data_IF_978509938888
#
_entry.id   IF_978509938888
#
_cell.length_a   1.000
_cell.length_b   1.000
_cell.length_c   1.000
_cell.angle_alpha   90.00
_cell.angle_beta   90.00
_cell.angle_gamma   90.00
#
_symmetry.space_group_name_H-M   'P 1'
#
loop_
_entity.id
_entity.type
_entity.pdbx_description
1 polymer ?
#
# COMPACT_ATOMS: atom_id res chain seq x y z
N UNK A 1 0.56 20.63 1.39
CA UNK A 1 0.77 19.87 2.26
C UNK A 1 -1.13 20.40 2.30
N UNK A 2 -2.14 20.17 1.57
CA UNK A 2 -3.11 20.88 1.57
C UNK A 2 -4.72 19.95 1.09
N UNK A 3 -4.26 19.01 0.86
CA UNK A 3 -5.15 17.69 0.74
C UNK A 3 -6.28 17.53 1.70
N UNK A 4 -7.50 17.84 1.52
CA UNK A 4 -8.42 17.80 2.51
C UNK A 4 -7.82 18.40 4.00
N UNK A 5 -7.57 19.67 4.33
CA UNK A 5 -7.29 20.54 5.31
C UNK A 5 -5.77 19.85 6.54
N UNK A 6 -5.28 19.34 5.05
CA UNK A 6 -3.11 18.78 5.56
C UNK A 6 -3.20 17.84 6.45
N UNK A 7 -1.86 17.33 7.30
CA UNK A 7 -2.04 17.08 8.57
C UNK A 7 -1.16 15.29 7.88
N UNK A 8 -1.38 15.14 6.85
CA UNK A 8 -1.32 14.19 6.04
C UNK A 8 0.00 13.39 6.19
N UNK A 9 0.37 12.13 6.82
CA UNK A 9 1.58 11.53 6.39
C UNK A 9 1.85 10.79 5.11
N UNK A 10 2.80 10.82 4.38
CA UNK A 10 2.69 10.54 3.05
C UNK A 10 3.64 8.96 3.43
N UNK A 11 2.88 7.96 3.37
CA UNK A 11 3.76 6.68 3.88
C UNK A 11 4.50 5.65 2.43
N UNK A 12 3.65 5.71 1.23
CA UNK A 12 4.06 5.50 -0.09
C UNK A 12 3.73 6.49 -0.73
N UNK A 13 4.81 6.73 -1.81
CA UNK A 13 4.58 7.28 -3.04
C UNK A 13 4.90 6.88 -4.39
N UNK A 14 3.84 6.88 -5.98
CA UNK A 14 4.68 6.10 -6.84
C UNK A 14 4.28 7.75 -7.23
N UNK A 15 5.52 7.83 -9.08
CA UNK A 15 5.46 8.88 -9.67
C UNK A 15 6.31 8.49 -11.15
N UNK A 16 7.04 7.96 -11.08
CA UNK A 16 8.01 7.45 -12.27
C UNK A 16 8.52 6.83 -12.29
N UNK A 17 8.82 5.66 -11.70
CA UNK A 17 9.59 4.41 -11.16
C UNK A 17 10.46 4.42 -11.21
N UNK A 18 11.27 5.19 -10.66
CA UNK A 18 12.77 5.24 -10.42
C UNK A 18 12.95 4.86 -9.63
N UNK A 19 12.02 4.41 -9.05
CA UNK A 19 12.27 3.14 -7.81
C UNK A 19 11.61 1.74 -7.94
N UNK A 20 12.55 0.64 -7.78
CA UNK A 20 12.32 -0.52 -7.75
C UNK A 20 11.78 -0.97 -6.34
N UNK A 21 9.88 -1.33 -6.95
CA UNK A 21 9.39 -1.98 -5.31
C UNK A 21 9.28 -3.33 -5.65
N UNK A 22 9.85 -4.05 -6.62
CA UNK A 22 10.14 -5.50 -6.47
C UNK A 22 10.94 -5.82 -5.66
N UNK A 23 10.58 -5.37 -4.11
CA UNK A 23 11.74 -5.48 -2.74
C UNK A 23 11.84 -6.68 -2.19
N UNK A 24 12.86 -7.24 -1.30
CA UNK A 24 12.14 -8.28 -0.09
C UNK A 24 11.87 -7.89 1.28
N UNK A 25 11.50 -8.80 1.86
CA UNK A 25 10.77 -8.83 3.67
C UNK A 25 11.44 -7.48 4.35
N UNK A 26 12.74 -7.40 3.86
CA UNK A 26 13.41 -6.76 5.14
C UNK A 26 13.73 -5.44 4.51
N UNK A 27 13.62 -4.72 3.36
CA UNK A 27 13.18 -3.57 2.57
C UNK A 27 12.07 -2.99 2.96
N UNK A 28 10.85 -4.01 2.71
CA UNK A 28 9.61 -3.26 3.16
C UNK A 28 9.22 -3.16 4.66
N UNK A 29 10.50 -4.02 5.55
CA UNK A 29 9.96 -3.44 6.83
C UNK A 29 10.77 -2.26 7.29
N UNK A 30 11.86 -1.98 6.60
CA UNK A 30 12.85 -0.73 7.15
C UNK A 30 12.28 0.31 6.53
N UNK A 31 11.86 -0.05 5.17
CA UNK A 31 11.76 1.25 4.21
C UNK A 31 12.58 1.28 3.20
N UNK A 32 12.26 2.06 2.13
CA UNK A 32 13.48 2.63 0.66
C UNK A 32 12.94 3.55 -0.12
N UNK A 33 13.66 4.04 -0.48
CA UNK A 33 13.67 5.13 -1.36
C UNK A 33 14.08 6.23 -1.51
N UNK A 34 13.41 7.46 -2.12
CA UNK A 34 13.22 8.66 -1.56
C UNK A 34 11.82 10.07 -1.15
N UNK A 35 12.13 10.34 -0.31
CA UNK A 35 11.01 11.38 0.15
C UNK A 35 10.65 12.78 -0.61
N UNK A 36 11.82 12.44 -1.36
CA UNK A 36 11.67 13.96 -2.23
C UNK A 36 11.19 13.03 -4.07
N UNK A 37 10.75 12.05 -4.20
CA UNK A 37 10.57 11.05 -5.38
C UNK A 37 9.40 9.86 -5.29
N UNK A 38 9.71 8.78 -5.39
CA UNK A 38 9.21 7.44 -5.07
C UNK A 38 9.71 6.51 -3.76
N UNK A 39 8.71 6.20 -2.67
CA UNK A 39 9.56 6.11 -1.42
C UNK A 39 8.53 5.06 -0.67
N UNK A 40 8.98 4.14 -0.06
CA UNK A 40 7.86 2.87 0.68
C UNK A 40 8.56 3.31 2.65
N UNK A 41 8.02 3.81 3.21
CA UNK A 41 8.11 4.77 4.64
C UNK A 41 8.02 3.26 5.73
N UNK A 42 8.11 2.03 5.12
CA UNK A 42 8.63 0.80 5.85
C UNK A 42 7.41 0.68 6.82
N UNK A 43 7.10 -0.81 7.02
CA UNK A 43 6.16 -1.58 7.92
C UNK A 43 6.24 -0.84 9.39
N UNK A 44 7.41 -1.01 9.55
CA UNK A 44 7.92 -0.32 11.32
C UNK A 44 7.48 0.84 11.53
N UNK A 45 7.77 1.37 10.79
CA UNK A 45 6.88 2.42 10.79
C UNK A 45 5.51 3.11 10.73
N UNK A 46 4.83 2.25 9.61
CA UNK A 46 3.45 2.47 9.20
C UNK A 46 2.83 1.68 10.53
N UNK A 47 3.47 0.38 10.98
CA UNK A 47 2.32 0.43 12.27
C UNK A 47 2.76 1.17 13.06
N UNK A 48 3.80 1.72 14.41
CA UNK A 48 3.57 2.64 14.95
C UNK A 48 2.79 4.07 14.34
N UNK A 49 2.82 4.36 13.64
CA UNK A 49 1.70 5.39 13.14
C UNK A 49 0.36 5.19 13.38
N UNK A 50 -0.08 3.41 12.78
CA UNK A 50 -1.54 2.78 12.63
C UNK A 50 -1.79 2.23 14.34
N UNK A 51 -0.88 1.63 14.70
CA UNK A 51 -1.30 1.37 16.52
C UNK A 51 -1.60 2.72 17.23
N UNK A 52 -1.51 3.90 17.30
CA UNK A 52 -1.56 4.95 17.80
C UNK A 52 -3.35 5.95 17.41
N UNK A 53 -3.85 5.30 18.15
CA UNK A 53 -5.43 5.73 17.89
C UNK A 53 -6.08 5.91 16.66
N UNK A 54 -7.17 5.76 15.74
CA UNK A 54 -8.26 6.29 14.86
C UNK A 54 -7.18 6.92 14.40
N UNK A 55 -7.03 6.32 12.96
CA UNK A 55 -6.16 6.46 11.41
C UNK A 55 -7.21 6.63 10.64
N UNK A 56 -6.63 7.44 9.43
CA UNK A 56 -7.49 7.66 8.44
C UNK A 56 -7.22 7.03 7.32
N UNK A 57 -7.08 6.31 6.34
CA UNK A 57 -6.07 5.77 4.85
C UNK A 57 -6.71 6.63 4.03
N UNK A 58 -5.91 7.15 2.93
CA UNK A 58 -6.29 7.99 1.69
C UNK A 58 -4.86 7.38 0.74
N UNK A 59 -5.73 7.23 -0.48
CA UNK A 59 -5.09 6.96 -1.78
C UNK A 59 -5.32 7.51 -2.69
N UNK A 60 -4.47 8.82 -3.04
CA UNK A 60 -4.81 9.45 -4.45
C UNK A 60 -4.05 9.07 -5.18
N UNK A 61 -5.20 8.56 -6.71
CA UNK A 61 -4.42 8.04 -7.84
C UNK A 61 -4.43 9.16 -9.22
N UNK A 62 -3.58 9.28 -9.82
CA UNK A 62 -3.87 10.17 -10.92
C UNK A 62 -3.07 9.13 -12.16
N UNK A 63 -3.87 9.55 -13.49
CA UNK A 63 -4.22 8.61 -14.20
C UNK A 63 -3.40 9.89 -15.30
N UNK A 64 -2.39 9.18 -16.17
CA UNK A 64 -1.79 10.20 -16.89
C UNK A 64 -2.20 10.16 -18.13
N UNK A 65 -2.26 11.31 -19.32
CA UNK A 65 -2.88 11.84 -20.36
C UNK A 65 -3.86 12.73 -20.30
N UNK A 66 -4.13 12.98 -21.68
CA UNK A 66 -5.25 14.06 -21.77
C UNK A 66 -6.53 13.68 -22.15
N UNK A 67 -7.57 14.05 -21.09
CA UNK A 67 -7.22 15.07 -20.02
C UNK A 67 -7.36 14.27 -18.26
N UNK A 68 -6.00 14.77 -17.86
CA UNK A 68 -5.34 14.16 -16.77
C UNK A 68 -7.08 13.81 -15.45
N UNK A 69 -7.02 12.26 -15.00
CA UNK A 69 -7.96 12.15 -14.00
C UNK A 69 -7.24 11.82 -13.46
N UNK A 70 -8.15 12.62 -11.64
CA UNK A 70 -7.49 11.92 -10.65
C UNK A 70 -8.59 11.20 -10.06
N UNK A 71 -8.54 9.94 -8.81
CA UNK A 71 -9.69 9.72 -8.19
C UNK A 71 -9.11 9.57 -6.64
N UNK A 72 -9.80 9.25 -5.41
CA UNK A 72 -9.14 9.01 -4.57
C UNK A 72 -10.52 7.61 -3.81
N UNK A 73 -9.55 7.12 -3.07
CA UNK A 73 -10.39 5.83 -1.87
C UNK A 73 -9.98 6.59 -0.52
N UNK A 74 -10.49 6.73 0.04
CA UNK A 74 -10.53 7.06 1.89
C UNK A 74 -11.21 5.86 2.46
N UNK A 75 -10.70 5.29 3.62
CA UNK A 75 -10.85 4.43 4.51
C UNK A 75 -10.89 5.34 6.12
N UNK A 76 -12.24 5.33 6.71
CA UNK A 76 -12.20 6.18 8.16
C UNK A 76 -11.27 5.20 9.25
N UNK A 77 -11.00 3.96 8.89
CA UNK A 77 -9.80 3.02 10.12
C UNK A 77 -9.10 2.39 9.22
N UNK A 78 -8.13 2.79 9.49
CA UNK A 78 -7.03 1.61 9.27
C UNK A 78 -5.63 1.17 10.25
N UNK A 79 -5.41 0.34 10.34
CA UNK A 79 -4.07 -0.51 11.38
C UNK A 79 -3.36 -1.24 10.56
N UNK A 80 -1.95 -1.68 10.73
CA UNK A 80 -1.17 -2.59 10.62
C UNK A 80 -0.66 -3.00 11.87
N UNK A 81 -0.80 -4.64 11.84
CA UNK A 81 -0.04 -5.59 12.83
C UNK A 81 1.20 -4.96 12.88
N UNK A 82 2.09 -5.77 13.97
CA UNK A 82 3.14 -5.83 13.76
C UNK A 82 3.95 -7.30 13.56
N UNK A 83 5.28 -7.06 13.02
CA UNK A 83 5.93 -8.20 11.98
C UNK A 83 5.97 -9.77 12.86
N UNK A 84 4.94 -9.92 14.34
CA UNK A 84 4.41 -11.52 14.72
C UNK A 84 3.75 -11.64 13.98
N UNK A 85 2.61 -10.52 13.51
CA UNK A 85 1.32 -10.77 12.69
C UNK A 85 1.23 -10.45 11.16
N UNK A 86 2.45 -10.19 11.16
CA UNK A 86 2.94 -10.15 9.40
C UNK A 86 2.33 -9.21 8.90
N UNK A 87 2.17 -8.36 9.64
CA UNK A 87 1.90 -7.02 9.35
C UNK A 87 0.40 -6.85 8.72
N UNK A 88 -0.32 -7.63 9.31
CA UNK A 88 -1.85 -7.85 9.09
C UNK A 88 -2.57 -6.22 8.47
N UNK A 89 -3.16 -6.13 7.65
CA UNK A 89 -3.93 -4.89 6.94
C UNK A 89 -5.47 -5.20 8.10
N UNK A 90 -5.93 -4.21 8.84
CA UNK A 90 -7.42 -3.94 8.71
C UNK A 90 -7.65 -2.41 8.46
N UNK A 91 -8.90 -2.31 7.61
CA UNK A 91 -9.26 -1.17 7.45
C UNK A 91 -10.48 -1.45 7.34
N UNK A 92 -11.66 -0.24 7.25
CA UNK A 92 -13.20 0.01 7.39
C UNK A 92 -13.11 1.60 6.61
N UNK A 93 -14.55 1.31 6.54
CA UNK A 93 -15.41 2.71 6.46
C UNK A 93 -14.73 3.55 5.18
N UNK A 94 -15.23 2.52 3.65
CA UNK A 94 -14.77 3.26 2.62
C UNK A 94 -15.45 4.32 2.05
N UNK A 95 -15.05 5.33 1.48
CA UNK A 95 -15.72 6.50 0.62
C UNK A 95 -14.29 7.01 -0.46
N UNK A 96 -15.22 7.41 -1.11
CA UNK A 96 -14.25 8.29 -2.60
C UNK A 96 -14.94 7.74 -3.93
N UNK A 97 -14.02 7.90 -4.79
CA UNK A 97 -14.63 7.84 -6.46
C UNK A 97 -13.52 7.31 -7.09
N UNK A 98 -12.58 6.65 -6.76
CA UNK A 98 -12.07 5.38 -7.32
C UNK A 98 -12.23 4.07 -6.92
N UNK A 99 -13.38 3.92 -6.56
CA UNK A 99 -13.84 2.60 -6.18
C UNK A 99 -12.96 2.20 -5.03
N UNK A 100 -13.57 0.75 -4.14
CA UNK A 100 -13.10 0.28 -2.94
C UNK A 100 -12.37 -1.40 -3.63
N UNK A 101 -11.07 -0.96 -4.09
CA UNK A 101 -10.31 -2.01 -3.96
C UNK A 101 -9.11 -2.43 -2.90
N UNK A 102 -9.01 -1.60 -1.72
CA UNK A 102 -8.42 -1.71 -0.65
C UNK A 102 -9.34 -3.25 0.33
N UNK A 103 -10.80 -2.72 0.14
CA UNK A 103 -11.26 -3.57 1.58
C UNK A 103 -11.50 -5.35 0.73
N UNK A 104 -10.80 -5.65 0.07
CA UNK A 104 -10.72 -7.31 -0.34
C UNK A 104 -9.31 -7.37 0.53
N UNK A 105 -8.37 -6.30 0.81
CA UNK A 105 -7.28 -7.09 1.35
C UNK A 105 -7.55 -6.90 2.67
N UNK A 106 -8.54 -6.37 3.63
CA UNK A 106 -8.57 -6.57 4.03
C UNK A 106 -8.41 -8.03 5.39
N UNK A 107 -7.99 -7.85 6.84
CA UNK A 107 -7.39 -9.07 7.43
C UNK A 107 -6.22 -9.96 6.69
N UNK A 108 -5.88 -9.22 5.50
CA UNK A 108 -4.58 -9.92 4.91
C UNK A 108 -3.51 -9.81 5.57
N UNK A 109 -2.89 -10.66 5.28
CA UNK A 109 -0.91 -10.50 5.79
C UNK A 109 -0.04 -10.10 4.29
N UNK A 110 0.89 -9.18 4.89
CA UNK A 110 2.00 -8.95 4.03
C UNK A 110 2.92 -9.87 3.58
N UNK A 111 2.46 -10.05 2.15
CA UNK A 111 3.61 -10.64 0.96
C UNK A 111 4.24 -10.30 0.35
N UNK A 112 6.34 -10.56 0.49
CA UNK A 112 6.65 -10.27 -0.67
C UNK A 112 7.59 -11.10 -1.16
N UNK A 113 8.26 -11.42 -2.17
CA UNK A 113 9.00 -12.74 -3.23
C UNK A 113 9.43 -13.19 -2.59
N UNK A 114 9.95 -13.51 -1.35
CA UNK A 114 10.44 -13.99 0.03
C UNK A 114 10.08 -14.40 0.92
N UNK A 115 8.66 -13.94 1.15
CA UNK A 115 7.75 -14.37 2.54
C UNK A 115 6.67 -14.43 1.73
N UNK A 116 6.20 -15.37 0.82
CA UNK A 116 5.12 -15.73 0.97
C UNK A 116 4.26 -16.12 1.92
N UNK A 117 2.90 -15.23 2.72
CA UNK A 117 1.85 -15.44 3.63
C UNK A 117 0.40 -15.11 3.07
N UNK A 118 0.48 -14.89 1.64
CA UNK A 118 -0.62 -14.85 1.14
C UNK A 118 -1.46 -16.50 0.90
N UNK A 119 -2.68 -16.28 0.49
CA UNK A 119 -3.72 -17.37 0.75
C UNK A 119 -3.97 -18.27 -0.30
N UNK A 120 -2.75 -18.25 -0.91
CA UNK A 120 -2.49 -19.07 -2.31
C UNK A 120 -1.50 -19.67 -2.39
N UNK A 121 -1.53 -21.23 -3.24
CA UNK A 121 -0.64 -22.04 -3.66
C UNK A 121 0.88 -21.77 -4.26
N UNK A 122 0.65 -20.18 -4.67
CA UNK A 122 1.10 -19.46 -5.25
C UNK A 122 2.20 -18.37 -4.77
N UNK A 123 2.91 -17.70 -4.90
CA UNK A 123 3.27 -16.69 -4.25
C UNK A 123 2.84 -15.71 -5.17
N UNK A 124 1.76 -14.51 -4.94
CA UNK A 124 1.52 -13.57 -5.28
C UNK A 124 2.23 -12.71 -5.84
N UNK A 125 2.93 -12.39 -4.73
CA UNK A 125 4.21 -11.38 -4.95
C UNK A 125 4.90 -11.57 -5.78
N UNK A 126 5.44 -13.21 -5.87
CA UNK A 126 7.02 -13.04 -7.24
C UNK A 126 6.01 -13.42 -8.74
N UNK A 127 4.98 -13.36 -8.56
CA UNK A 127 3.56 -13.52 -9.60
C UNK A 127 3.32 -12.11 -10.45
N UNK A 128 3.48 -11.07 -9.68
CA UNK A 128 2.36 -10.00 -10.06
C UNK A 128 3.77 -8.75 -9.52
N UNK A 129 4.96 -9.20 -9.18
CA UNK A 129 6.26 -8.52 -9.29
C UNK A 129 6.04 -7.17 -7.91
N UNK A 130 5.60 -7.33 -7.11
CA UNK A 130 4.85 -6.37 -5.98
C UNK A 130 5.34 -7.12 -4.35
N UNK A 131 4.86 -6.56 -3.61
CA UNK A 131 4.44 -6.74 -2.21
C UNK A 131 3.15 -5.91 -1.63
N UNK A 132 2.58 -6.42 -0.98
CA UNK A 132 1.24 -6.36 -1.03
C UNK A 132 0.50 -7.11 0.21
N UNK A 133 -0.94 -6.83 1.18
CA UNK A 133 -1.23 -7.74 1.43
C UNK A 133 -2.71 -8.51 0.78
N UNK A 134 -1.85 -9.26 -0.35
CA UNK A 134 -2.10 -10.22 -1.23
C UNK A 134 -3.43 -10.54 -0.99
N UNK A 135 -4.17 -10.87 -1.25
CA UNK A 135 -5.31 -12.31 -1.12
C UNK A 135 -5.51 -13.35 -2.28
N UNK A 136 -6.07 -13.50 -3.23
CA UNK A 136 -6.17 -14.38 -3.97
C UNK A 136 -5.79 -13.84 -5.55
N UNK A 137 -5.22 -12.91 -6.28
CA UNK A 137 -4.15 -12.41 -5.61
C UNK A 137 -4.30 -11.01 -4.98
N UNK A 138 -4.95 -9.65 -6.04
CA UNK A 138 -5.26 -8.91 -5.88
C UNK A 138 -6.64 -7.84 -6.73
N UNK A 139 -7.33 -7.03 -5.98
CA UNK A 139 -8.18 -6.23 -6.59
C UNK A 139 -6.56 -4.74 -6.94
N UNK A 140 -5.98 -4.56 -5.80
CA UNK A 140 -5.03 -3.35 -5.71
C UNK A 140 -3.57 -4.08 -5.99
N UNK A 141 -2.90 -3.30 -7.22
CA UNK A 141 -1.32 -3.41 -6.66
C UNK A 141 -0.49 -2.38 -6.55
N UNK A 142 -0.63 -1.04 -5.54
CA UNK A 142 -0.18 0.01 -5.19
C UNK A 142 1.68 -0.05 -5.58
N UNK A 143 1.79 -1.13 -5.18
CA UNK A 143 3.80 -1.43 -5.33
C UNK A 143 4.01 -2.68 -6.13
N UNK A 144 3.06 -3.26 -7.00
CA UNK A 144 3.64 -3.36 -8.47
C UNK A 144 4.38 -3.02 -9.30
N UNK A 145 5.16 -3.36 -10.38
CA UNK A 145 5.73 -2.63 -11.39
C UNK A 145 5.05 -1.72 -12.17
N UNK A 146 5.56 -0.50 -11.95
CA UNK A 146 5.34 1.08 -12.33
C UNK A 146 5.18 0.94 -13.30
N UNK A 147 3.80 1.18 -14.49
CA UNK A 147 3.20 1.56 -15.95
C UNK A 147 2.62 0.14 -15.72
N UNK A 148 2.51 -1.06 -15.50
CA UNK A 148 1.83 -1.73 -15.49
C UNK A 148 0.55 -2.35 -15.52
N UNK A 149 -0.42 -1.26 -15.60
CA UNK A 149 -1.53 -1.36 -15.70
C UNK A 149 -2.11 -0.57 -16.76
#
# INVERSE_FOLDING_TARGET
MDTDGGGWTIFQRRVDGSIDFYRKWDDYKSGFGNTNTEYWLGLDNIHKLTAQGNKTLRVDIISPGPPQRSAYASYSSVTVGDENSKYILRVAGYSGDAGDSISEHNNMFFSTQDKDNDIRNISCAATYFGAWWYNACHASNLNGLYGST
#
